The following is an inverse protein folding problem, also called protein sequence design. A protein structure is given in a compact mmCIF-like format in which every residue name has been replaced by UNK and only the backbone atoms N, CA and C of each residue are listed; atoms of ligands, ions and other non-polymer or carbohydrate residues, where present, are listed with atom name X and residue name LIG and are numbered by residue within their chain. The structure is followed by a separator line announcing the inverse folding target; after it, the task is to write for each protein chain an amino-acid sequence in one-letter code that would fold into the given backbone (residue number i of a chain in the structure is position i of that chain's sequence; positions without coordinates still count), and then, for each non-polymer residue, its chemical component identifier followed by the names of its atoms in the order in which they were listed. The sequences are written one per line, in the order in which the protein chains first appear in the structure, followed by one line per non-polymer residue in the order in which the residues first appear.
data_IF_896100180837
#
_entry.id   IF_896100180837
#
_cell.length_a   1.000
_cell.length_b   1.000
_cell.length_c   1.000
_cell.angle_alpha   90.00
_cell.angle_beta   90.00
_cell.angle_gamma   90.00
#
_symmetry.space_group_name_H-M   'P 1'
#
loop_
_entity.id
_entity.type
_entity.pdbx_description
1 polymer ?
#
# COMPACT_ATOMS: atom_id res chain seq x y z
N UNK A 1 -10.87 -10.34 6.19
CA UNK A 1 -12.43 -10.30 5.17
C UNK A 1 -12.60 -8.45 4.79
N UNK A 2 -13.27 -8.23 3.71
CA UNK A 2 -13.86 -6.99 3.83
C UNK A 2 -15.23 -6.81 3.98
N UNK A 3 -15.62 -5.50 4.76
CA UNK A 3 -17.19 -5.40 4.74
C UNK A 3 -17.59 -4.53 4.24
N UNK A 4 -18.64 -3.62 3.92
CA UNK A 4 -19.05 -2.57 3.55
C UNK A 4 -18.96 -2.31 2.18
N UNK A 5 -18.56 -3.11 1.25
CA UNK A 5 -18.17 -3.23 -0.14
C UNK A 5 -18.67 -2.07 -1.38
N UNK A 6 -17.94 -1.50 -1.66
CA UNK A 6 -18.58 -0.49 -3.23
C UNK A 6 -17.42 -0.66 -3.85
N UNK A 7 -17.97 -1.31 -4.84
CA UNK A 7 -17.04 -1.30 -6.22
C UNK A 7 -17.82 -0.93 -7.65
N UNK A 8 -17.36 -0.08 -7.84
CA UNK A 8 -17.93 0.66 -9.52
C UNK A 8 -16.71 0.98 -10.52
N UNK A 9 -17.11 0.43 -11.46
CA UNK A 9 -16.01 0.52 -12.91
C UNK A 9 -16.70 -0.16 -14.00
N UNK A 10 -15.87 -0.80 -14.83
CA UNK A 10 -16.15 -1.38 -16.22
C UNK A 10 -15.59 -2.95 -16.43
N UNK A 11 -15.29 -3.40 -17.27
CA UNK A 11 -14.53 -4.45 -17.77
C UNK A 11 -14.88 -4.48 -19.44
N UNK A 12 -13.55 -3.87 -19.65
CA UNK A 12 -13.46 -4.11 -21.87
C UNK A 12 -12.50 -4.51 -21.90
N UNK A 13 -12.48 -5.64 -23.07
CA UNK A 13 -11.40 -6.26 -23.22
C UNK A 13 -10.21 -6.76 -22.24
N UNK A 14 -10.54 -7.43 -21.30
CA UNK A 14 -9.55 -7.90 -19.96
C UNK A 14 -9.06 -7.10 -19.39
N UNK A 15 -8.97 -5.37 -19.46
CA UNK A 15 -8.75 -4.63 -18.90
C UNK A 15 -9.78 -4.52 -17.76
N UNK A 16 -9.50 -3.85 -16.71
CA UNK A 16 -10.81 -4.03 -15.73
C UNK A 16 -10.24 -2.53 -14.82
N UNK A 17 -11.59 -1.41 -15.15
CA UNK A 17 -11.28 -0.34 -14.46
C UNK A 17 -12.03 0.04 -13.29
N UNK A 18 -11.52 0.54 -12.60
CA UNK A 18 -12.42 0.36 -10.92
C UNK A 18 -12.23 1.77 -10.60
N UNK A 19 -13.59 2.24 -10.89
CA UNK A 19 -14.22 3.75 -10.63
C UNK A 19 -13.61 4.61 -9.74
N UNK A 20 -14.51 3.56 -8.52
CA UNK A 20 -14.33 3.88 -7.12
C UNK A 20 -14.61 2.46 -6.53
N UNK A 21 -13.42 2.52 -5.46
CA UNK A 21 -13.61 1.52 -4.46
C UNK A 21 -13.48 2.27 -3.30
N UNK A 22 -14.47 0.93 -1.96
CA UNK A 22 -14.21 1.85 -0.60
C UNK A 22 -15.11 0.05 -0.49
N UNK A 23 -14.69 0.19 0.97
CA UNK A 23 -14.16 -1.12 2.02
C UNK A 23 -14.16 -0.66 3.30
N UNK A 24 -14.73 -1.54 4.61
CA UNK A 24 -14.21 -1.29 5.56
C UNK A 24 -13.12 -2.90 5.80
N UNK A 25 -11.62 -2.25 6.08
CA UNK A 25 -10.78 -3.66 6.40
C UNK A 25 -10.16 -3.26 7.25
N UNK A 26 -10.09 -4.73 7.88
CA UNK A 26 -8.58 -4.24 9.48
C UNK A 26 -9.17 -3.65 9.86
N UNK A 27 -10.32 -3.20 10.42
CA UNK A 27 -11.02 -2.17 10.96
C UNK A 27 -11.22 -0.71 11.27
N UNK A 28 -10.30 -0.47 9.77
CA UNK A 28 -10.21 0.62 8.73
C UNK A 28 -11.01 1.04 7.84
N UNK A 29 -10.62 2.00 7.39
CA UNK A 29 -11.51 2.03 5.76
C UNK A 29 -10.43 1.89 4.70
N UNK A 30 -10.72 1.80 3.34
CA UNK A 30 -10.27 1.96 2.20
C UNK A 30 -10.59 2.50 1.06
N UNK A 31 -10.23 3.35 0.39
CA UNK A 31 -10.76 4.20 -0.74
C UNK A 31 -9.58 4.34 -1.67
N UNK A 32 -10.19 4.25 -2.50
CA UNK A 32 -9.63 4.90 -4.10
C UNK A 32 -10.00 4.29 -5.70
N UNK A 33 -9.28 4.08 -6.37
CA UNK A 33 -9.37 3.56 -7.95
C UNK A 33 -8.31 3.25 -8.57
N UNK A 34 -8.15 2.54 -9.26
CA UNK A 34 -7.59 1.48 -10.28
C UNK A 34 -8.08 1.13 -10.85
N UNK A 35 -6.64 0.57 -12.17
CA UNK A 35 -7.19 -0.03 -13.64
C UNK A 35 -6.20 -1.23 -13.15
N UNK A 36 -6.75 -2.42 -13.85
CA UNK A 36 -6.06 -3.33 -14.16
C UNK A 36 -6.04 -3.86 -15.38
N UNK A 37 -4.86 -3.76 -16.35
CA UNK A 37 -4.46 -4.11 -17.55
C UNK A 37 -4.68 -5.34 -17.89
N UNK A 38 -4.84 -5.85 -19.46
CA UNK A 38 -4.78 -7.51 -19.69
C UNK A 38 -3.74 -7.78 -19.36
N UNK A 39 -2.22 -7.36 -19.40
CA UNK A 39 -0.99 -8.14 -18.90
C UNK A 39 -0.80 -8.37 -17.61
N UNK A 40 -2.13 -8.03 -16.59
CA UNK A 40 -1.88 -7.92 -15.18
C UNK A 40 -1.23 -7.07 -14.15
N UNK A 41 -0.95 -5.68 -14.78
CA UNK A 41 -0.24 -4.97 -14.36
C UNK A 41 -1.53 -3.63 -13.85
N UNK A 42 -0.94 -3.12 -12.71
CA UNK A 42 -1.74 -1.99 -11.86
C UNK A 42 -1.55 -0.56 -12.06
N UNK A 43 -1.96 -0.15 -12.08
CA UNK A 43 -2.09 1.87 -12.25
C UNK A 43 -2.98 1.87 -10.86
N UNK A 44 -3.13 2.66 -9.96
CA UNK A 44 -3.31 3.20 -8.77
C UNK A 44 -3.30 4.31 -9.40
N UNK A 45 -4.34 5.46 -9.32
CA UNK A 45 -4.07 6.66 -9.37
C UNK A 45 -4.53 7.38 -7.79
N UNK A 46 -5.49 6.82 -7.18
CA UNK A 46 -5.35 7.10 -5.41
C UNK A 46 -5.91 5.87 -4.89
N UNK A 47 -4.86 6.03 -4.07
CA UNK A 47 -5.43 4.77 -2.97
C UNK A 47 -5.05 5.61 -1.50
N UNK A 48 -6.80 5.43 -0.47
CA UNK A 48 -6.27 5.66 0.96
C UNK A 48 -6.68 4.87 1.65
N UNK A 49 -6.03 4.55 2.63
CA UNK A 49 -6.32 3.96 3.87
C UNK A 49 -6.13 4.45 5.12
N UNK A 50 -7.12 4.30 6.17
CA UNK A 50 -7.28 5.47 7.27
C UNK A 50 -7.30 3.98 8.39
N UNK A 51 -6.70 4.42 9.68
CA UNK A 51 -6.80 3.68 11.12
C UNK A 51 -7.01 2.04 10.82
N UNK A 52 -6.18 1.59 9.90
CA UNK A 52 -5.82 0.01 9.64
C UNK A 52 -4.81 -0.80 11.16
N UNK A 53 -5.85 -1.27 11.14
CA UNK A 53 -5.43 -2.53 12.68
C UNK A 53 -5.03 -3.73 11.80
N UNK A 54 -3.94 -4.46 11.59
CA UNK A 54 -3.80 -5.74 11.56
C UNK A 54 -2.55 -6.49 12.30
N UNK A 55 -3.31 -7.49 12.50
CA UNK A 55 -1.76 -8.62 12.90
C UNK A 55 -2.12 -9.62 12.15
N UNK A 56 -0.81 -10.12 12.10
CA UNK A 56 -0.41 -10.92 10.75
C UNK A 56 0.31 -11.71 11.81
N UNK A 57 0.51 -13.45 11.15
CA UNK A 57 1.31 -14.23 11.46
C UNK A 57 2.69 -14.72 10.47
N UNK A 58 2.75 -13.45 9.51
CA UNK A 58 3.90 -14.01 8.55
C UNK A 58 5.05 -12.51 9.25
N UNK A 59 6.05 -12.94 8.93
CA UNK A 59 7.64 -12.23 8.86
C UNK A 59 7.28 -10.88 7.77
N UNK A 60 7.83 -9.89 8.48
CA UNK A 60 7.66 -8.65 6.93
C UNK A 60 7.91 -8.79 5.91
N UNK A 61 8.94 -9.64 5.89
CA UNK A 61 8.96 -9.55 3.80
C UNK A 61 7.69 -10.51 3.61
N UNK A 62 7.32 -11.41 3.92
CA UNK A 62 6.48 -12.71 3.55
C UNK A 62 4.93 -11.57 3.46
N UNK A 63 4.68 -10.81 4.40
CA UNK A 63 3.90 -10.09 4.66
C UNK A 63 3.23 -9.14 3.18
N UNK A 64 4.49 -8.17 2.83
CA UNK A 64 4.46 -7.58 1.44
C UNK A 64 5.17 -8.15 0.49
N UNK A 65 5.28 -9.78 0.50
CA UNK A 65 5.73 -10.43 -0.54
C UNK A 65 4.55 -10.40 -1.85
N UNK A 66 3.03 -10.20 -1.67
CA UNK A 66 1.57 -10.18 -2.70
C UNK A 66 2.85 -9.12 -4.02
N UNK A 67 3.11 -7.83 -3.29
CA UNK A 67 3.79 -6.94 -4.12
C UNK A 67 4.40 -7.33 -4.92
N UNK A 68 5.49 -8.26 -4.93
CA UNK A 68 6.22 -8.84 -6.08
C UNK A 68 5.23 -10.07 -6.75
N UNK A 69 4.80 -10.17 -6.76
CA UNK A 69 3.75 -11.18 -7.56
C UNK A 69 2.72 -10.63 -9.01
N UNK A 70 2.59 -9.36 -8.51
CA UNK A 70 2.15 -8.58 -10.41
C UNK A 70 2.73 -8.27 -11.10
N UNK A 71 2.89 -7.95 -12.15
CA UNK A 71 3.97 -7.34 -12.89
C UNK A 71 4.27 -6.74 -12.86
N UNK A 72 3.72 -5.62 -12.86
CA UNK A 72 4.14 -4.05 -12.05
C UNK A 72 2.64 -3.16 -11.44
N UNK A 73 3.07 -2.32 -10.76
CA UNK A 73 2.02 -1.59 -10.05
C UNK A 73 2.76 -0.44 -10.00
N UNK A 74 1.94 0.63 -10.69
CA UNK A 74 2.01 2.17 -10.88
C UNK A 74 1.18 2.61 -9.70
N UNK A 75 1.64 3.53 -9.03
CA UNK A 75 0.92 4.49 -7.90
C UNK A 75 1.07 5.57 -8.20
N UNK A 76 -0.12 6.00 -8.30
CA UNK A 76 0.28 7.73 -8.63
C UNK A 76 0.16 8.63 -6.78
N UNK A 77 -0.57 7.82 -6.35
CA UNK A 77 -0.62 8.34 -4.43
C UNK A 77 -1.13 7.10 -4.04
N UNK A 78 -0.45 7.02 -2.69
CA UNK A 78 -1.02 6.28 -1.89
C UNK A 78 -0.78 6.91 -0.29
N UNK A 79 -2.17 7.05 0.08
CA UNK A 79 -1.74 7.60 1.61
C UNK A 79 -2.40 6.67 2.65
N UNK A 80 -1.74 6.12 3.79
CA UNK A 80 -1.94 5.50 4.82
C UNK A 80 -1.61 6.67 6.28
N UNK A 81 -3.16 6.65 6.95
CA UNK A 81 -3.27 7.32 8.24
C UNK A 81 -3.38 6.91 9.16
N UNK A 82 -2.71 6.73 10.28
CA UNK A 82 -2.85 6.32 11.38
C UNK A 82 -3.10 4.70 11.17
N UNK A 83 -2.36 3.91 10.82
CA UNK A 83 -2.09 2.40 10.65
C UNK A 83 -1.15 2.07 12.05
N UNK A 84 -1.52 0.73 11.82
CA UNK A 84 -0.60 0.05 13.41
C UNK A 84 -1.00 -1.69 12.42
N UNK A 85 0.45 -1.90 12.41
CA UNK A 85 0.45 -3.05 11.60
C UNK A 85 1.57 -4.22 12.35
N UNK A 86 1.35 -5.17 12.83
CA UNK A 86 1.88 -6.27 13.41
C UNK A 86 2.35 -7.77 12.96
N UNK A 87 3.34 -8.53 13.30
CA UNK A 87 3.52 -9.74 12.66
C UNK A 87 4.94 -10.18 14.10
N UNK A 88 5.68 -11.56 13.80
CA UNK A 88 5.78 -11.91 14.97
C UNK A 88 7.33 -11.18 15.38
N UNK A 89 8.17 -10.60 14.58
CA UNK A 89 9.06 -9.86 15.05
C UNK A 89 9.04 -8.38 14.18
N UNK A 90 8.33 -7.95 14.20
CA UNK A 90 7.96 -6.59 13.36
C UNK A 90 6.92 -6.29 14.10
N UNK A 91 6.60 -4.38 14.22
CA UNK A 91 5.48 -3.90 13.91
C UNK A 91 6.09 -2.06 14.24
N UNK A 92 4.63 -1.96 13.35
CA UNK A 92 4.83 -0.31 12.87
C UNK A 92 3.27 0.52 13.65
N UNK A 93 3.45 1.56 14.47
CA UNK A 93 2.61 1.70 15.35
C UNK A 93 2.45 3.39 14.72
N UNK A 94 0.92 3.62 14.91
CA UNK A 94 0.63 4.95 14.28
C UNK A 94 0.76 5.77 13.34
N UNK A 95 1.19 4.82 12.03
CA UNK A 95 2.27 4.81 11.30
C UNK A 95 0.96 5.93 9.75
N UNK A 96 1.79 6.98 10.05
CA UNK A 96 1.10 7.88 8.43
C UNK A 96 2.30 7.63 7.40
N UNK A 97 2.13 7.89 6.02
CA UNK A 97 2.93 7.40 4.85
C UNK A 97 2.06 8.16 3.85
N UNK A 98 2.89 8.74 2.77
CA UNK A 98 2.52 8.97 1.76
C UNK A 98 3.67 8.74 0.79
N UNK A 99 3.23 8.24 -0.29
CA UNK A 99 3.87 7.47 -1.60
C UNK A 99 3.22 8.01 -2.90
N UNK A 100 3.47 8.69 -3.84
CA UNK A 100 3.79 9.79 -5.11
C UNK A 100 4.32 9.08 -5.77
N UNK A 101 3.96 8.93 -7.19
CA UNK A 101 4.53 8.60 -8.79
C UNK A 101 5.74 6.98 -8.27
N UNK A 102 5.41 6.23 -7.86
CA UNK A 102 5.84 4.70 -7.46
C UNK A 102 5.43 3.99 -8.85
N UNK A 103 6.64 3.20 -9.29
CA UNK A 103 6.54 2.29 -9.90
C UNK A 103 7.02 1.07 -9.79
N UNK A 104 6.52 -0.22 -8.91
CA UNK A 104 7.16 -1.67 -8.71
C UNK A 104 6.59 -2.24 -9.70
N UNK A 105 8.03 -2.85 -10.48
CA UNK A 105 8.13 -3.60 -11.64
C UNK A 105 8.63 -5.25 -10.80
N UNK A 106 8.63 -6.31 -11.71
CA UNK A 106 9.85 -7.73 -11.26
C UNK A 106 11.15 -7.61 -11.37
N UNK A 107 11.19 -6.83 -12.36
CA UNK A 107 12.48 -6.95 -13.43
C UNK A 107 13.30 -5.00 -12.66
N UNK A 108 12.57 -4.78 -13.04
CA UNK A 108 13.50 -2.70 -12.44
C UNK A 108 12.68 -1.90 -11.43
N UNK A 109 13.01 -1.58 -10.44
CA UNK A 109 12.50 0.14 -9.70
C UNK A 109 12.83 0.70 -11.10
N UNK A 110 11.46 1.44 -11.33
CA UNK A 110 11.49 2.75 -12.40
C UNK A 110 10.48 3.70 -11.63
N UNK A 111 11.54 5.38 -11.88
CA UNK A 111 10.53 6.13 -10.62
C UNK A 111 10.53 6.87 -11.67
N UNK A 112 9.83 8.42 -12.13
CA UNK A 112 10.03 9.45 -12.61
C UNK A 112 9.23 10.04 -11.73
N UNK A 113 10.52 11.16 -10.56
CA UNK A 113 10.46 11.68 -9.57
C UNK A 113 9.47 11.44 -8.21
N UNK A 114 9.53 9.83 -7.96
CA UNK A 114 8.80 9.54 -7.12
C UNK A 114 9.39 9.70 -5.19
N UNK A 115 8.26 10.30 -4.32
CA UNK A 115 8.36 10.82 -3.56
C UNK A 115 7.85 9.36 -2.20
N UNK A 116 8.23 9.52 -1.35
CA UNK A 116 8.20 8.86 -0.27
C UNK A 116 8.20 9.97 1.21
N UNK A 117 7.11 10.13 1.76
CA UNK A 117 7.23 10.62 3.06
C UNK A 117 6.38 9.58 4.37
N UNK A 118 7.12 9.11 5.13
CA UNK A 118 6.35 8.84 6.51
C UNK A 118 7.02 9.08 7.77
N UNK A 119 6.08 9.01 8.77
CA UNK A 119 6.27 8.94 10.27
C UNK A 119 5.55 7.38 11.07
N UNK A 120 6.14 7.35 12.35
CA UNK A 120 5.49 6.42 12.92
C UNK A 120 5.93 6.73 14.52
N UNK A 121 5.16 6.50 15.47
CA UNK A 121 5.19 6.76 16.77
C UNK A 121 6.63 5.35 17.15
N UNK A 122 6.86 4.22 16.58
CA UNK A 122 7.28 3.14 16.69
C UNK A 122 7.73 2.32 15.67
N UNK A 123 8.83 1.86 15.46
CA UNK A 123 9.35 0.88 13.81
C UNK A 123 9.94 -0.15 15.03
N UNK A 124 9.52 -1.65 14.84
CA UNK A 124 10.10 -2.42 15.18
C UNK A 124 10.33 -3.56 14.42
N UNK A 125 12.05 -4.23 14.41
CA UNK A 125 11.87 -4.74 13.52
C UNK A 125 13.31 -5.98 13.76
N UNK A 126 13.19 -7.04 14.63
CA UNK A 126 14.18 -7.97 15.13
C UNK A 126 14.49 -7.06 16.57
N UNK A 127 15.53 -7.08 17.11
CA UNK A 127 16.04 -6.31 17.98
C UNK A 127 16.35 -4.91 17.92
N UNK A 128 15.59 -4.56 15.99
CA UNK A 128 15.97 -2.85 16.05
C UNK A 128 14.76 -2.68 16.53
N UNK A 129 14.53 -1.21 17.36
CA UNK A 129 13.51 -0.40 17.93
C UNK A 129 13.76 1.20 17.55
N UNK A 130 13.27 1.77 16.71
CA UNK A 130 13.16 3.40 16.25
C UNK A 130 11.95 3.83 16.96
N UNK A 131 12.28 5.32 17.77
CA UNK A 131 11.26 5.95 18.83
C UNK A 131 11.43 6.82 17.50
N UNK A 132 9.76 7.17 17.25
CA UNK A 132 9.62 8.45 16.18
C UNK A 132 10.04 8.68 14.88
N UNK A 133 10.33 7.31 14.63
CA UNK A 133 10.71 7.37 13.38
C UNK A 133 10.31 8.63 12.08
N UNK A 134 11.14 9.11 11.09
CA UNK A 134 10.72 10.10 10.05
C UNK A 134 11.74 9.85 9.21
N UNK A 135 11.01 8.92 7.67
CA UNK A 135 11.87 8.76 6.78
C UNK A 135 11.08 9.86 5.65
N UNK A 136 11.87 10.62 4.91
CA UNK A 136 11.64 11.16 3.60
C UNK A 136 12.13 10.73 2.15
N UNK A 137 12.08 10.13 1.27
CA UNK A 137 13.27 9.96 0.26
C UNK A 137 12.17 10.62 -1.05
N UNK A 138 13.59 11.03 -1.84
CA UNK A 138 13.30 10.96 -3.45
C UNK A 138 13.73 9.97 -4.29
N UNK A 139 13.48 9.70 -5.47
CA UNK A 139 13.15 8.64 -6.67
C UNK A 139 13.76 9.19 -7.94
N UNK A 140 14.37 9.25 -8.41
CA UNK A 140 15.14 9.57 -9.71
C UNK A 140 15.52 8.61 -11.02
#
# INVERSE_FOLDING_TARGET
PATNVLIEGSIDNDRVTLTNLGADIARGTLTGNAQRNADGSWQVENLRMADIRLQSEKSLTDFFAPLRSVPSLQIGRLEVIDARLQGPDWAVTDLDLSLRNMTFSKDDWQTQEGKLSMNASEFIYGSLHLFDPIINAEFS
#
